data_IF_476575449181
#
_entry.id   IF_476575449181
#
_cell.length_a   1.000
_cell.length_b   1.000
_cell.length_c   1.000
_cell.angle_alpha   90.00
_cell.angle_beta   90.00
_cell.angle_gamma   90.00
#
_symmetry.space_group_name_H-M   'P 1'
#
loop_
_entity.id
_entity.type
_entity.pdbx_description
1 polymer ?
#
# COMPACT_ATOMS: atom_id res chain seq x y z
N UNK A 1 83.94 13.77 16.22
CA UNK A 1 83.19 13.84 17.15
C UNK A 1 81.73 13.30 16.55
N UNK A 2 81.85 12.14 16.71
CA UNK A 2 80.61 11.05 16.41
C UNK A 2 79.85 10.80 17.48
N UNK A 3 78.43 10.95 17.05
CA UNK A 3 77.41 10.04 18.16
C UNK A 3 76.70 11.05 18.81
N UNK A 4 75.45 11.64 19.28
CA UNK A 4 74.35 11.68 20.14
C UNK A 4 72.91 12.12 19.74
N UNK A 5 72.64 12.06 18.53
CA UNK A 5 71.27 12.13 18.16
C UNK A 5 70.31 11.61 16.84
N UNK A 6 71.15 10.23 16.79
CA UNK A 6 70.71 9.20 15.64
C UNK A 6 69.58 7.80 16.72
N UNK A 7 69.44 8.23 17.95
CA UNK A 7 68.52 7.03 18.41
C UNK A 7 67.22 7.69 19.11
N UNK A 8 66.87 8.83 19.01
CA UNK A 8 65.97 9.23 20.33
C UNK A 8 64.71 9.38 18.43
N UNK A 9 65.15 10.03 17.72
CA UNK A 9 64.14 10.32 16.35
C UNK A 9 63.74 9.33 15.80
N UNK A 10 64.43 7.83 15.71
CA UNK A 10 63.85 5.97 15.61
C UNK A 10 62.71 5.57 16.40
N UNK A 11 62.66 6.11 17.87
CA UNK A 11 61.97 5.67 18.70
C UNK A 11 60.48 6.13 18.29
N UNK A 12 60.47 7.60 17.87
CA UNK A 12 59.15 8.27 17.71
C UNK A 12 58.40 8.12 16.65
N UNK A 13 59.16 7.44 15.35
CA UNK A 13 58.30 6.54 14.35
C UNK A 13 58.21 5.45 14.36
N UNK A 14 58.21 4.75 15.35
CA UNK A 14 57.73 3.15 15.21
C UNK A 14 56.07 3.01 16.19
N UNK A 15 55.82 4.61 16.65
CA UNK A 15 54.57 4.54 17.70
C UNK A 15 53.67 5.30 16.95
N UNK A 16 53.76 5.62 15.42
CA UNK A 16 52.43 6.19 14.62
C UNK A 16 51.78 5.24 13.88
N UNK A 17 52.09 3.92 14.33
CA UNK A 17 51.21 2.41 13.49
C UNK A 17 51.00 1.82 14.17
N UNK A 18 49.96 2.36 14.64
CA UNK A 18 49.11 1.46 15.48
C UNK A 18 47.98 2.76 16.50
N UNK A 19 46.67 2.98 16.37
CA UNK A 19 45.53 2.51 15.44
C UNK A 19 44.33 3.01 15.18
N UNK A 20 44.68 2.83 13.60
CA UNK A 20 43.70 3.29 13.10
C UNK A 20 43.15 1.65 13.23
N UNK A 21 42.67 1.24 14.43
CA UNK A 21 41.36 0.30 14.73
C UNK A 21 40.26 0.51 13.89
N UNK A 22 39.99 -0.07 12.90
CA UNK A 22 38.58 -0.08 12.60
C UNK A 22 37.61 0.28 12.94
N UNK A 23 37.11 1.44 12.90
CA UNK A 23 35.27 1.59 13.60
C UNK A 23 34.43 0.78 12.84
N UNK A 24 34.43 -0.61 13.47
CA UNK A 24 33.84 -1.94 12.92
C UNK A 24 32.72 -1.29 13.55
N UNK A 25 31.97 -0.41 13.28
CA UNK A 25 30.79 0.45 13.92
C UNK A 25 29.76 -1.07 14.18
N UNK A 26 29.73 -0.96 15.93
CA UNK A 26 28.88 -2.26 16.11
C UNK A 26 27.64 -2.73 15.09
N UNK A 27 26.84 -3.12 14.92
CA UNK A 27 25.84 -4.04 14.83
C UNK A 27 25.18 -5.06 14.81
N UNK A 28 24.09 -4.62 14.89
CA UNK A 28 22.97 -5.44 15.63
C UNK A 28 22.40 -6.25 14.54
N UNK A 29 22.11 -7.68 14.59
CA UNK A 29 21.19 -8.50 13.66
C UNK A 29 19.83 -9.02 14.03
N UNK A 30 19.08 -8.26 13.10
CA UNK A 30 17.59 -8.60 13.78
C UNK A 30 17.00 -9.78 13.11
N UNK A 31 16.59 -10.72 13.76
CA UNK A 31 15.66 -11.54 13.41
C UNK A 31 14.44 -11.28 13.33
N UNK A 32 14.05 -11.17 12.23
CA UNK A 32 12.78 -10.87 11.82
C UNK A 32 11.48 -11.90 11.87
N UNK A 33 10.25 -11.85 11.94
CA UNK A 33 8.97 -12.64 11.22
C UNK A 33 8.18 -11.82 10.67
N UNK A 34 8.01 -11.86 9.90
CA UNK A 34 6.39 -10.79 9.08
C UNK A 34 5.02 -11.76 8.80
N UNK A 35 4.05 -11.60 9.36
CA UNK A 35 2.98 -12.34 10.05
C UNK A 35 1.77 -11.17 9.39
N UNK A 36 0.77 -12.24 9.23
CA UNK A 36 -0.59 -11.40 8.93
C UNK A 36 -1.38 -10.63 10.43
N UNK A 37 -2.75 -10.45 10.17
CA UNK A 37 -3.53 -10.32 11.50
C UNK A 37 -3.76 -11.51 12.62
N UNK A 38 -3.97 -12.40 11.35
CA UNK A 38 -4.20 -13.94 11.99
C UNK A 38 -2.57 -14.64 12.69
N UNK A 39 -2.05 -13.71 12.34
CA UNK A 39 -0.06 -14.62 12.52
C UNK A 39 -0.07 -15.89 11.88
N UNK A 40 -0.88 -15.83 10.70
CA UNK A 40 0.05 -16.20 9.49
C UNK A 40 1.04 -16.25 9.27
N UNK A 41 2.49 -16.95 8.68
CA UNK A 41 3.84 -16.60 8.16
C UNK A 41 3.39 -15.67 6.75
N UNK A 42 4.11 -14.96 6.54
CA UNK A 42 4.17 -14.21 5.03
C UNK A 42 5.37 -14.54 4.24
N UNK A 43 5.28 -15.39 2.99
CA UNK A 43 6.96 -16.05 2.24
C UNK A 43 7.10 -14.72 1.27
N UNK A 44 8.02 -14.60 0.94
CA UNK A 44 8.34 -14.03 0.01
C UNK A 44 8.42 -12.16 -0.08
N UNK A 45 7.94 -11.29 1.25
CA UNK A 45 7.62 -10.10 1.46
C UNK A 45 8.93 -9.37 1.18
N UNK A 46 9.23 -8.96 0.94
CA UNK A 46 10.67 -7.58 0.56
C UNK A 46 10.46 -7.42 1.66
N UNK A 47 11.62 -6.57 1.98
CA UNK A 47 12.20 -5.74 3.69
C UNK A 47 13.08 -5.16 3.56
N UNK A 48 12.68 -3.50 3.36
CA UNK A 48 13.34 -2.40 3.58
C UNK A 48 13.67 -1.77 4.75
N UNK A 49 14.68 -1.17 5.29
CA UNK A 49 14.68 -0.49 6.72
C UNK A 49 15.69 1.18 5.50
N UNK A 50 14.83 1.98 6.50
CA UNK A 50 14.98 3.05 5.60
C UNK A 50 15.23 4.08 6.62
N UNK A 51 17.19 4.62 6.78
CA UNK A 51 17.67 5.67 7.99
C UNK A 51 16.95 7.09 6.92
N UNK A 52 15.99 7.86 7.18
CA UNK A 52 15.66 8.73 6.52
C UNK A 52 15.07 8.60 4.75
N UNK A 53 15.56 8.81 3.84
CA UNK A 53 15.23 8.50 2.98
C UNK A 53 16.11 7.35 1.60
N UNK A 54 17.26 6.79 2.74
CA UNK A 54 18.11 6.00 2.03
C UNK A 54 17.86 4.50 2.22
N UNK A 55 17.88 3.81 1.56
CA UNK A 55 17.94 2.27 1.85
C UNK A 55 19.14 1.73 2.89
N UNK A 56 19.08 1.68 4.03
CA UNK A 56 20.59 0.99 4.33
C UNK A 56 20.18 -0.65 4.44
N UNK A 57 19.12 -1.06 4.43
CA UNK A 57 19.01 -2.31 4.38
C UNK A 57 17.94 -3.25 3.30
N UNK A 58 18.07 -4.82 2.79
CA UNK A 58 17.38 -5.23 2.17
C UNK A 58 17.14 -6.52 2.45
N UNK A 59 16.08 -6.81 2.59
CA UNK A 59 16.06 -8.36 2.76
C UNK A 59 14.74 -9.13 2.16
N UNK A 60 14.58 -10.43 2.33
CA UNK A 60 12.75 -11.01 1.64
C UNK A 60 12.77 -12.49 2.44
N UNK A 61 11.59 -11.95 3.16
CA UNK A 61 11.01 -13.41 3.84
C UNK A 61 11.39 -14.41 3.33
N UNK A 62 11.64 -15.72 4.03
CA UNK A 62 11.88 -17.09 3.72
C UNK A 62 10.41 -17.84 3.42
N UNK A 63 10.45 -19.09 3.55
CA UNK A 63 8.96 -20.03 3.50
C UNK A 63 8.24 -19.74 5.07
N UNK A 64 9.00 -19.77 5.74
CA UNK A 64 8.67 -19.44 7.23
C UNK A 64 8.65 -18.06 7.52
N UNK A 65 8.41 -17.12 6.68
CA UNK A 65 7.94 -15.85 6.96
C UNK A 65 9.72 -14.87 7.39
N UNK A 66 10.71 -15.51 7.84
CA UNK A 66 11.78 -15.17 8.28
C UNK A 66 13.03 -14.61 7.52
N UNK A 67 13.07 -13.36 7.95
CA UNK A 67 14.50 -12.73 7.42
C UNK A 67 15.19 -12.19 8.68
N UNK A 68 16.61 -11.96 7.66
CA UNK A 68 17.39 -11.33 8.86
C UNK A 68 18.42 -9.79 7.74
N UNK A 69 18.75 -9.24 8.91
CA UNK A 69 19.16 -7.79 8.60
C UNK A 69 20.44 -7.30 9.64
N UNK A 70 21.19 -6.44 9.29
CA UNK A 70 22.19 -6.06 9.93
C UNK A 70 21.81 -4.91 10.20
N UNK A 71 21.44 -3.91 11.43
CA UNK A 71 21.38 -2.22 11.47
C UNK A 71 22.22 -1.99 12.67
N UNK A 72 22.27 -0.45 12.27
CA UNK A 72 23.20 0.55 13.43
C UNK A 72 22.26 0.55 14.70
N UNK A 73 23.15 0.59 15.82
CA UNK A 73 22.61 0.38 17.39
C UNK A 73 21.67 2.35 17.31
N UNK A 74 21.53 2.54 18.09
CA UNK A 74 21.08 3.90 18.50
C UNK A 74 19.94 4.49 17.36
N UNK A 75 19.66 4.18 16.36
CA UNK A 75 18.53 4.33 15.50
C UNK A 75 17.57 3.77 15.37
N UNK A 76 16.08 4.79 14.97
CA UNK A 76 15.24 4.37 14.85
C UNK A 76 15.38 4.33 13.16
N UNK A 77 14.44 2.98 12.60
CA UNK A 77 14.61 2.65 10.89
C UNK A 77 13.06 2.81 10.90
N UNK A 78 12.79 3.42 9.27
CA UNK A 78 11.70 3.20 9.08
C UNK A 78 11.39 1.88 8.00
N UNK A 79 11.01 0.62 8.35
CA UNK A 79 10.60 -0.88 7.80
C UNK A 79 9.66 -0.38 6.65
N UNK A 80 10.00 -0.85 5.72
CA UNK A 80 8.47 -0.85 4.57
C UNK A 80 8.65 -2.37 4.61
N UNK A 81 7.25 -3.30 4.07
CA UNK A 81 7.51 -4.76 3.21
C UNK A 81 6.41 -4.33 2.22
N UNK A 82 7.09 -5.11 1.36
CA UNK A 82 6.46 -4.94 0.00
C UNK A 82 6.23 -6.42 -0.32
N UNK A 83 5.10 -6.75 -0.92
CA UNK A 83 4.35 -7.69 -1.58
C UNK A 83 3.11 -7.52 -2.63
N UNK A 84 2.63 -8.06 -3.21
CA UNK A 84 1.85 -7.96 -4.18
C UNK A 84 0.15 -7.58 -3.84
N UNK A 85 0.22 -8.34 -2.50
CA UNK A 85 -1.18 -7.98 -1.63
C UNK A 85 -1.27 -7.25 -0.46
N UNK A 86 -0.13 -6.63 -0.29
CA UNK A 86 0.51 -5.96 0.90
C UNK A 86 0.23 -4.74 0.72
N UNK A 87 -0.64 -3.60 1.44
CA UNK A 87 -0.82 -2.30 1.32
C UNK A 87 0.03 -1.63 2.48
N UNK A 88 0.63 0.03 2.19
CA UNK A 88 1.59 0.53 3.09
C UNK A 88 1.71 0.06 4.89
N UNK A 89 2.12 -1.19 4.52
CA UNK A 89 3.08 -1.80 5.71
C UNK A 89 4.25 -1.29 5.95
N UNK A 90 4.31 -0.05 6.83
CA UNK A 90 5.49 0.68 7.17
C UNK A 90 5.34 0.81 8.84
N UNK A 91 6.58 0.59 9.38
CA UNK A 91 6.43 0.74 10.84
C UNK A 91 7.85 1.32 11.20
N UNK A 92 7.94 2.12 12.50
CA UNK A 92 9.17 2.49 13.15
C UNK A 92 9.78 1.52 13.79
N UNK A 93 11.10 1.74 13.95
CA UNK A 93 11.87 0.02 14.53
C UNK A 93 12.86 0.81 15.30
N UNK A 94 12.92 0.93 16.48
CA UNK A 94 14.22 1.80 17.18
C UNK A 94 15.16 0.15 17.75
N UNK A 95 16.35 0.28 17.18
CA UNK A 95 17.36 -0.37 17.64
C UNK A 95 17.97 0.17 18.65
N UNK A 96 17.75 -1.26 19.51
CA UNK A 96 18.54 -0.18 21.25
C UNK A 96 20.40 0.37 20.77
N UNK A 97 20.46 1.02 22.02
CA UNK A 97 21.96 1.25 21.80
C UNK A 97 23.06 0.44 22.58
N UNK A 98 24.15 0.06 21.95
CA UNK A 98 24.74 -0.97 22.55
C UNK A 98 26.64 -0.70 21.57
N UNK A 99 27.62 -1.13 22.54
CA UNK A 99 28.88 -0.97 22.70
C UNK A 99 28.96 -3.00 22.23
N UNK A 100 28.40 -3.53 21.64
CA UNK A 100 28.57 -4.75 21.05
C UNK A 100 27.43 -5.91 20.22
N UNK A 101 28.16 -6.40 19.61
CA UNK A 101 27.15 -7.37 18.62
C UNK A 101 25.95 -7.87 19.51
N UNK A 102 24.34 -7.36 19.22
CA UNK A 102 23.30 -7.98 19.35
C UNK A 102 22.43 -8.59 18.79
N UNK A 103 21.83 -9.85 19.34
CA UNK A 103 20.72 -10.14 18.06
C UNK A 103 18.72 -9.67 18.58
N UNK A 104 18.74 -9.21 17.72
CA UNK A 104 16.94 -9.05 18.13
C UNK A 104 16.37 -9.89 17.24
N UNK A 105 15.25 -10.55 18.10
CA UNK A 105 14.01 -11.17 17.85
C UNK A 105 12.82 -10.34 17.39
N UNK A 106 11.81 -9.89 16.48
CA UNK A 106 11.11 -9.25 16.22
C UNK A 106 9.98 -9.77 14.79
N UNK A 107 8.80 -10.16 15.48
CA UNK A 107 7.48 -10.11 14.34
C UNK A 107 6.93 -8.81 13.98
N UNK A 108 6.91 -8.57 13.07
CA UNK A 108 6.30 -7.61 12.32
C UNK A 108 5.26 -7.92 11.78
N UNK A 109 3.94 -7.58 11.97
CA UNK A 109 2.40 -7.62 11.52
C UNK A 109 2.18 -6.78 10.59
N UNK A 110 2.12 -7.00 9.34
CA UNK A 110 1.43 -6.46 8.33
C UNK A 110 -0.28 -6.64 7.69
N UNK A 111 -0.86 -5.59 7.29
CA UNK A 111 -2.05 -6.23 6.85
C UNK A 111 -2.21 -6.71 5.68
N UNK A 112 -2.78 -8.24 4.97
CA UNK A 112 -2.93 -8.85 3.99
C UNK A 112 -4.47 -8.32 3.30
N UNK A 113 -4.43 -8.17 1.94
CA UNK A 113 -5.47 -7.65 1.27
C UNK A 113 -5.89 -8.98 0.34
N UNK A 114 -7.19 -9.80 0.91
CA UNK A 114 -8.01 -10.81 0.22
C UNK A 114 -8.93 -10.48 -0.52
N UNK A 115 -9.76 -11.15 -1.21
CA UNK A 115 -10.66 -11.10 -2.12
C UNK A 115 -11.78 -10.82 -0.96
N UNK A 116 -12.94 -10.12 -1.27
CA UNK A 116 -13.82 -9.69 -0.60
C UNK A 116 -13.44 -9.06 0.65
N UNK A 117 -12.10 -8.68 0.62
CA UNK A 117 -12.03 -7.54 1.99
C UNK A 117 -12.69 -6.03 1.51
N UNK A 118 -13.15 -5.57 2.66
CA UNK A 118 -13.70 -3.80 2.58
C UNK A 118 -12.50 -3.23 2.77
N UNK A 119 -11.81 -2.65 2.08
CA UNK A 119 -10.74 -1.84 2.21
C UNK A 119 -10.81 -0.31 2.95
N UNK A 120 -12.12 -0.05 2.70
CA UNK A 120 -12.56 1.42 3.42
C UNK A 120 -13.81 1.54 2.93
N UNK A 121 -14.76 2.26 4.09
CA UNK A 121 -16.27 2.50 3.82
C UNK A 121 -16.20 4.64 3.78
N UNK A 122 -16.23 5.13 2.89
CA UNK A 122 -16.66 6.96 3.12
C UNK A 122 -17.89 7.12 2.57
N UNK A 123 -18.43 8.35 4.01
CA UNK A 123 -19.51 9.58 3.76
C UNK A 123 -19.33 10.25 2.70
N UNK A 124 -19.63 10.06 1.21
CA UNK A 124 -18.99 10.88 0.16
C UNK A 124 -20.12 11.82 0.09
N UNK A 125 -21.43 11.92 -0.27
CA UNK A 125 -22.71 12.34 -0.45
C UNK A 125 -23.45 12.74 0.82
N UNK A 126 -24.16 14.00 0.51
CA UNK A 126 -25.00 14.86 1.21
C UNK A 126 -26.22 14.04 0.61
N UNK A 127 -27.26 13.93 1.39
CA UNK A 127 -28.56 13.31 1.16
C UNK A 127 -29.32 13.97 -0.18
N UNK A 128 -29.59 13.48 -0.87
CA UNK A 128 -30.63 14.25 -2.39
C UNK A 128 -29.30 14.90 -3.24
N UNK A 129 -27.79 14.21 -3.10
CA UNK A 129 -26.59 15.24 -3.63
C UNK A 129 -26.08 14.42 -4.36
N UNK A 130 -25.43 14.29 -6.12
CA UNK A 130 -24.74 13.27 -6.29
C UNK A 130 -23.18 14.06 -6.76
N UNK A 131 -23.09 15.08 -6.26
CA UNK A 131 -21.19 15.41 -5.94
C UNK A 131 -20.78 15.20 -4.70
N UNK A 132 -19.54 14.54 -5.04
CA UNK A 132 -18.89 14.06 -3.89
C UNK A 132 -17.90 15.24 -3.04
N UNK A 133 -18.13 15.34 -1.64
CA UNK A 133 -16.94 15.64 -0.80
C UNK A 133 -15.86 15.24 -1.01
N UNK A 134 -15.34 16.07 -0.94
CA UNK A 134 -13.18 15.73 -1.21
C UNK A 134 -13.11 14.57 -0.48
N UNK A 135 -12.30 13.42 -0.62
CA UNK A 135 -12.02 12.37 -0.17
C UNK A 135 -10.75 11.42 -0.07
N UNK A 136 -10.34 10.80 1.14
CA UNK A 136 -9.25 10.07 0.96
C UNK A 136 -9.27 8.94 -0.29
N UNK A 137 -10.63 8.76 -0.51
CA UNK A 137 -11.08 7.72 -1.62
C UNK A 137 -9.88 8.28 -3.07
N UNK A 138 -10.01 9.62 -3.54
CA UNK A 138 -9.72 9.90 -4.61
C UNK A 138 -8.22 10.12 -4.77
N UNK A 139 -7.66 9.88 -3.77
CA UNK A 139 -6.06 10.05 -3.61
C UNK A 139 -5.16 8.83 -3.04
N UNK A 140 -5.68 7.85 -2.26
CA UNK A 140 -5.48 6.47 -1.42
C UNK A 140 -5.26 5.56 -2.88
N UNK A 141 -6.62 5.60 -3.61
CA UNK A 141 -7.02 4.50 -4.47
C UNK A 141 -5.94 4.37 -5.73
N UNK A 142 -5.82 5.43 -6.49
CA UNK A 142 -5.16 5.52 -7.33
C UNK A 142 -3.72 5.22 -7.24
N UNK A 143 -2.90 5.24 -5.69
CA UNK A 143 -1.75 5.21 -4.74
C UNK A 143 -1.49 3.59 -5.00
N UNK A 144 -2.32 3.45 -4.27
CA UNK A 144 -2.58 1.81 -3.97
C UNK A 144 -2.58 0.77 -5.89
N UNK A 145 -3.34 1.61 -6.34
CA UNK A 145 -3.92 0.86 -7.77
C UNK A 145 -2.34 0.93 -8.28
N UNK A 146 -1.88 1.92 -8.44
CA UNK A 146 -0.28 2.13 -8.80
C UNK A 146 0.57 1.00 -8.07
N UNK A 147 0.75 0.77 -6.99
CA UNK A 147 1.64 0.12 -6.24
C UNK A 147 1.25 -1.43 -6.58
N UNK A 148 -0.11 -1.50 -6.25
CA UNK A 148 -0.57 -3.06 -6.49
C UNK A 148 -1.48 -3.33 -7.97
N UNK A 149 -0.45 -3.76 -8.85
CA UNK A 149 -0.57 -4.07 -10.27
C UNK A 149 -1.45 -4.66 -10.59
N UNK A 150 -1.93 -5.55 -10.33
CA UNK A 150 -2.86 -6.62 -10.38
C UNK A 150 -4.40 -6.51 -9.10
N UNK A 151 -4.07 -5.33 -8.16
CA UNK A 151 -5.17 -4.93 -7.60
C UNK A 151 -6.29 -4.63 -8.57
N UNK A 152 -7.54 -5.23 -8.52
CA UNK A 152 -8.87 -4.85 -8.89
C UNK A 152 -9.57 -4.38 -7.68
N UNK A 153 -10.52 -3.56 -7.83
CA UNK A 153 -11.41 -3.29 -6.84
C UNK A 153 -12.85 -2.93 -7.05
N UNK A 154 -13.96 -3.27 -6.29
CA UNK A 154 -15.79 -3.05 -6.66
C UNK A 154 -15.34 -1.74 -5.71
N UNK A 155 -16.27 -0.86 -6.59
CA UNK A 155 -16.76 0.27 -5.49
C UNK A 155 -18.22 -0.15 -5.21
N UNK A 156 -18.78 0.26 -4.35
CA UNK A 156 -20.43 -0.22 -4.14
C UNK A 156 -21.15 1.36 -3.73
N UNK A 157 -21.90 1.60 -4.17
CA UNK A 157 -22.29 3.11 -4.07
C UNK A 157 -24.23 2.83 -3.59
N UNK A 158 -24.33 3.38 -2.74
CA UNK A 158 -25.34 3.18 -1.72
C UNK A 158 -26.31 4.87 -2.51
N UNK A 159 -27.50 4.68 -2.52
CA UNK A 159 -28.25 6.20 -2.45
C UNK A 159 -28.72 6.80 -1.25
N UNK A 160 -27.81 6.26 0.38
CA UNK A 160 -28.56 6.92 1.00
C UNK A 160 -29.66 6.40 1.68
N UNK A 161 -30.42 6.86 2.97
CA UNK A 161 -31.79 6.57 3.71
C UNK A 161 -33.24 6.66 2.66
N UNK A 162 -32.68 7.62 1.72
CA UNK A 162 -33.67 8.59 1.08
C UNK A 162 -33.76 8.04 -0.10
N UNK A 163 -33.46 7.18 -0.91
CA UNK A 163 -33.94 6.98 -2.03
C UNK A 163 -34.98 5.52 -2.23
N UNK A 164 -35.93 6.68 -2.54
CA UNK A 164 -37.29 5.11 -2.65
C UNK A 164 -36.40 4.42 -4.40
N UNK A 165 -36.15 2.99 -4.04
CA UNK A 165 -35.43 2.05 -5.23
C UNK A 165 -36.75 2.37 -6.58
N UNK A 166 -35.92 2.83 -7.80
CA UNK A 166 -36.80 2.71 -8.90
C UNK A 166 -36.64 1.04 -9.10
N UNK A 167 -37.72 0.36 -9.60
CA UNK A 167 -37.72 -0.99 -9.70
C UNK A 167 -36.75 -1.43 -10.86
N UNK A 168 -35.95 -2.43 -10.89
CA UNK A 168 -35.16 -3.06 -11.51
C UNK A 168 -35.95 -3.48 -13.02
N UNK A 169 -35.28 -2.76 -14.26
CA UNK A 169 -35.36 -3.52 -15.68
C UNK A 169 -34.66 -4.24 -15.99
N UNK A 170 -34.99 -5.36 -16.89
CA UNK A 170 -35.00 -6.38 -17.00
C UNK A 170 -34.28 -6.90 -18.24
N UNK A 171 -33.28 -7.47 -18.40
CA UNK A 171 -32.13 -7.93 -19.27
C UNK A 171 -32.33 -7.84 -20.88
N UNK A 172 -31.66 -7.39 -21.79
CA UNK A 172 -31.46 -6.90 -23.36
C UNK A 172 -30.88 -8.52 -23.90
N UNK A 173 -31.41 -9.52 -24.21
CA UNK A 173 -30.87 -10.71 -24.89
C UNK A 173 -30.58 -10.18 -26.57
N UNK A 174 -29.64 -10.21 -27.06
CA UNK A 174 -29.05 -9.44 -28.17
C UNK A 174 -29.98 -10.36 -29.49
N UNK A 175 -30.47 -9.63 -30.04
CA UNK A 175 -31.14 -10.30 -31.65
C UNK A 175 -30.74 -9.41 -33.12
N UNK A 176 -30.00 -9.48 -33.43
CA UNK A 176 -30.01 -8.36 -34.70
C UNK A 176 -30.84 -8.86 -35.68
N UNK A 177 -31.37 -8.25 -36.42
CA UNK A 177 -31.72 -8.15 -38.16
C UNK A 177 -32.73 -6.88 -38.25
N UNK A 178 -32.07 -6.42 -39.25
CA UNK A 178 -31.88 -5.54 -40.47
C UNK A 178 -33.53 -4.14 -41.02
N UNK A 179 -33.18 -3.39 -41.69
CA UNK A 179 -34.30 -2.58 -42.68
C UNK A 179 -34.64 -1.00 -41.91
N UNK A 180 -34.22 -0.18 -41.86
CA UNK A 180 -34.19 1.26 -42.84
C UNK A 180 -35.72 1.83 -42.79
N UNK A 181 -35.79 2.86 -42.33
CA UNK A 181 -36.71 3.99 -42.99
C UNK A 181 -36.62 5.20 -42.00
N UNK A 182 -36.33 6.60 -42.79
CA UNK A 182 -36.01 8.01 -42.57
C UNK A 182 -37.65 8.02 -41.20
N UNK A 183 -36.60 8.76 -40.22
CA UNK A 183 -37.83 9.32 -39.10
C UNK A 183 -37.15 9.72 -38.39
N UNK A 184 -36.94 11.31 -37.62
CA UNK A 184 -36.35 12.03 -36.67
C UNK A 184 -36.66 11.29 -35.10
N UNK A 185 -36.27 10.72 -34.80
CA UNK A 185 -36.05 10.21 -33.28
C UNK A 185 -35.32 11.17 -32.17
N UNK A 186 -35.57 12.06 -31.60
CA UNK A 186 -34.97 12.55 -30.67
C UNK A 186 -34.82 11.33 -29.75
N UNK A 187 -33.86 10.86 -29.46
CA UNK A 187 -33.51 9.61 -28.38
C UNK A 187 -33.02 10.25 -26.96
N UNK A 188 -34.22 11.68 -26.44
CA UNK A 188 -33.78 11.91 -25.23
C UNK A 188 -33.36 10.53 -24.45
N UNK A 189 -32.55 10.25 -23.95
CA UNK A 189 -32.26 9.00 -22.80
C UNK A 189 -32.96 9.72 -21.91
N UNK A 190 -33.31 8.96 -20.68
CA UNK A 190 -34.20 9.22 -19.59
C UNK A 190 -33.05 9.55 -18.84
N UNK A 191 -33.48 10.55 -18.15
CA UNK A 191 -32.61 11.68 -16.93
C UNK A 191 -31.89 10.20 -15.97
N UNK A 192 -30.75 10.41 -15.78
CA UNK A 192 -30.01 9.77 -14.97
C UNK A 192 -30.33 9.22 -13.57
N UNK A 193 -30.83 8.28 -12.71
CA UNK A 193 -31.12 8.55 -11.32
C UNK A 193 -29.76 8.84 -10.50
N UNK A 194 -30.14 8.92 -9.54
CA UNK A 194 -29.20 9.70 -8.44
C UNK A 194 -28.24 9.07 -8.13
N UNK A 195 -28.09 7.74 -8.19
CA UNK A 195 -27.11 6.76 -7.93
C UNK A 195 -26.18 6.69 -9.04
N UNK A 196 -26.57 6.65 -10.70
CA UNK A 196 -26.16 6.87 -11.62
C UNK A 196 -25.29 8.10 -11.65
N UNK A 197 -25.66 9.25 -11.05
CA UNK A 197 -24.62 10.34 -11.59
C UNK A 197 -23.89 10.20 -9.92
N UNK A 198 -23.73 10.12 -8.77
CA UNK A 198 -23.08 9.52 -7.68
C UNK A 198 -22.31 8.71 -8.66
N UNK A 199 -22.34 7.67 -9.29
CA UNK A 199 -21.07 6.62 -9.91
C UNK A 199 -20.26 7.24 -10.81
N UNK A 200 -20.95 8.01 -11.82
CA UNK A 200 -20.55 9.01 -13.07
C UNK A 200 -19.80 10.00 -11.94
N UNK A 201 -19.81 10.53 -10.99
CA UNK A 201 -19.13 11.77 -10.13
C UNK A 201 -17.56 10.62 -9.55
N UNK A 202 -18.04 9.85 -9.10
CA UNK A 202 -16.83 9.15 -8.72
C UNK A 202 -16.10 8.79 -9.61
N UNK A 203 -16.51 8.27 -10.60
CA UNK A 203 -15.59 7.30 -11.91
C UNK A 203 -14.81 8.58 -12.67
N UNK A 204 -15.02 9.84 -12.58
CA UNK A 204 -14.43 10.97 -13.50
C UNK A 204 -13.64 11.41 -12.26
N UNK A 205 -13.90 11.75 -11.27
CA UNK A 205 -12.48 12.09 -9.95
C UNK A 205 -11.40 10.90 -9.71
N UNK A 206 -12.08 10.09 -10.19
CA UNK A 206 -11.26 8.86 -9.91
C UNK A 206 -10.19 8.37 -10.86
N UNK A 207 -10.47 8.44 -12.32
CA UNK A 207 -10.04 8.64 -13.53
C UNK A 207 -8.77 10.06 -13.77
N UNK A 208 -9.45 11.21 -13.39
CA UNK A 208 -8.90 12.13 -13.33
C UNK A 208 -7.49 12.18 -12.67
N UNK A 209 -7.57 11.41 -11.28
CA UNK A 209 -6.44 11.03 -10.43
C UNK A 209 -5.55 9.94 -10.68
N UNK A 210 -5.90 9.43 -12.18
CA UNK A 210 -4.86 8.51 -12.53
C UNK A 210 -5.44 7.17 -12.08
N UNK A 211 -6.82 6.99 -11.69
CA UNK A 211 -7.32 5.53 -11.42
C UNK A 211 -7.37 4.76 -12.58
N UNK A 212 -6.86 3.88 -12.89
CA UNK A 212 -7.21 2.83 -14.11
C UNK A 212 -8.56 1.94 -14.13
N UNK A 213 -9.70 2.94 -14.86
CA UNK A 213 -10.76 2.73 -14.76
C UNK A 213 -11.10 1.03 -15.53
N UNK A 214 -10.00 0.73 -16.21
CA UNK A 214 -10.43 -1.19 -16.17
C UNK A 214 -10.20 -1.93 -15.31
N UNK A 215 -9.70 -1.38 -13.97
CA UNK A 215 -9.36 -2.17 -12.96
C UNK A 215 -10.48 -2.01 -11.67
N UNK A 216 -11.64 -0.98 -12.27
CA UNK A 216 -12.65 -0.52 -11.01
C UNK A 216 -14.27 -1.03 -11.36
N UNK A 217 -14.39 -1.73 -10.82
CA UNK A 217 -16.17 -2.24 -11.03
C UNK A 217 -17.24 -1.85 -10.03
N UNK A 218 -17.92 -0.84 -10.86
CA UNK A 218 -19.27 0.03 -9.95
C UNK A 218 -20.66 -0.83 -9.61
N UNK A 219 -21.34 -0.60 -8.64
CA UNK A 219 -21.89 -1.46 -8.26
C UNK A 219 -23.04 -0.92 -7.24
N UNK A 220 -24.26 -0.70 -7.22
CA UNK A 220 -25.65 -0.38 -6.78
C UNK A 220 -25.70 -1.34 -5.61
N UNK A 221 -25.65 -0.72 -4.29
CA UNK A 221 -25.47 -1.40 -3.08
C UNK A 221 -26.47 -0.83 -1.96
N UNK A 222 -26.78 -1.75 -1.18
CA UNK A 222 -27.21 -1.29 0.42
C UNK A 222 -26.12 -1.17 1.20
N UNK A 223 -25.61 -0.56 1.58
CA UNK A 223 -24.96 0.20 2.85
C UNK A 223 -25.14 0.56 4.42
N UNK A 224 -24.13 0.42 5.23
CA UNK A 224 -25.23 0.96 6.59
C UNK A 224 -24.97 2.18 6.30
N UNK A 225 -26.08 2.99 7.02
CA UNK A 225 -25.92 4.42 7.36
C UNK A 225 -24.86 4.85 8.40
N UNK A 226 -24.15 5.87 8.06
CA UNK A 226 -24.39 7.06 7.09
C UNK A 226 -22.87 6.74 6.61
N UNK A 227 -22.47 5.62 5.49
CA UNK A 227 -21.96 5.23 4.62
C UNK A 227 -22.68 4.66 3.72
N UNK A 228 -22.41 5.65 2.32
CA UNK A 228 -22.54 5.67 1.22
C UNK A 228 -21.93 5.18 0.27
N UNK A 229 -20.83 5.03 0.04
CA UNK A 229 -19.23 4.03 -0.77
C UNK A 229 -18.58 3.38 0.43
N UNK A 230 -18.24 2.10 -0.22
CA UNK A 230 -17.53 1.08 0.08
C UNK A 230 -16.51 0.49 -0.88
N UNK A 231 -15.19 0.51 -0.74
CA UNK A 231 -14.81 0.19 -1.33
C UNK A 231 -13.62 -1.28 -0.94
N UNK A 232 -13.91 -2.73 -2.32
CA UNK A 232 -13.85 -3.85 -1.77
C UNK A 232 -12.85 -4.29 -2.98
N UNK A 233 -12.10 -4.94 -2.33
CA UNK A 233 -11.15 -6.07 -3.72
C UNK A 233 -11.94 -6.88 -3.96
N UNK A 234 -11.83 -6.37 -5.46
CA UNK A 234 -12.23 -7.59 -6.14
C UNK A 234 -11.47 -9.08 -6.50
N UNK A 235 -10.24 -8.27 -6.60
CA UNK A 235 -9.03 -9.58 -6.90
C UNK A 235 -8.23 -8.76 -6.75
N UNK A 236 -7.07 -9.66 -6.61
CA UNK A 236 -5.90 -9.02 -6.21
C UNK A 236 -4.76 -10.48 -6.55
N UNK A 237 -3.88 -10.25 -7.20
CA UNK A 237 -2.57 -11.43 -7.25
C UNK A 237 -2.10 -11.53 -5.90
N UNK A 238 -2.06 -12.98 -5.42
CA UNK A 238 -1.15 -13.60 -4.76
C UNK A 238 -0.29 -14.14 -5.33
N UNK A 239 1.02 -14.50 -5.43
CA UNK A 239 1.65 -15.19 -5.77
C UNK A 239 2.54 -15.98 -5.12
N UNK A 240 1.95 -16.70 -3.85
CA UNK A 240 2.35 -17.42 -3.06
C UNK A 240 1.07 -18.37 -2.75
#
# INVERSE_FOLDING_TARGET
MLGRYSLLGLLCALFAVQSAVLAQGVTFLIKGKVVDSKRNVLQGVQVYAKDGDEIVGKSKTTIAGEFTMTLKPGKTYFMSFERSDLFMSQQDFRVPDGKSYQEINQDFQVKVLAKGDTIQQFTLFQEGQSNSKTAELFTMLPEMMRKLLHLKVKIVVSAGNGAKQSTKGKKEKNTQKAKGKKGAQANASAPLTLIEKRIQDIRSKLITAGAPESRIIFEEGKLKSPKDVALIVASIASDF
#
